data_IF_283383229087
#
_entry.id   IF_283383229087
#
_cell.length_a   1.000
_cell.length_b   1.000
_cell.length_c   1.000
_cell.angle_alpha   90.00
_cell.angle_beta   90.00
_cell.angle_gamma   90.00
#
_symmetry.space_group_name_H-M   'P 1'
#
loop_
_entity.id
_entity.type
_entity.pdbx_description
1 polymer ?
#
# COMPACT_ATOMS: atom_id res chain seq x y z
N UNK A 1 24.40 27.19 -37.48
CA UNK A 1 23.36 27.05 -36.45
C UNK A 1 23.44 26.50 -35.37
N UNK A 2 23.35 27.45 -34.07
CA UNK A 2 24.13 26.70 -32.90
C UNK A 2 22.86 26.13 -32.00
N UNK A 3 22.39 25.28 -31.80
CA UNK A 3 21.35 24.33 -30.60
C UNK A 3 22.04 24.80 -29.26
N UNK A 4 21.00 25.57 -28.81
CA UNK A 4 20.73 25.57 -27.33
C UNK A 4 20.40 24.41 -26.10
N UNK A 5 20.96 23.62 -25.90
CA UNK A 5 20.34 22.53 -25.13
C UNK A 5 19.66 23.52 -23.65
N UNK A 6 18.94 23.39 -23.12
CA UNK A 6 18.21 24.09 -22.57
C UNK A 6 18.28 23.00 -21.51
N UNK A 7 18.72 23.42 -20.48
CA UNK A 7 19.08 22.58 -19.30
C UNK A 7 17.88 21.99 -18.38
N UNK A 8 17.29 21.27 -18.32
CA UNK A 8 16.06 20.50 -17.19
C UNK A 8 16.83 21.36 -15.92
N UNK A 9 15.73 22.05 -14.97
CA UNK A 9 15.48 22.41 -13.55
C UNK A 9 15.85 21.42 -12.84
N UNK A 10 17.56 21.55 -12.47
CA UNK A 10 17.63 20.97 -10.83
C UNK A 10 16.18 20.91 -10.21
N UNK A 11 15.54 20.12 -9.81
CA UNK A 11 14.55 20.04 -8.87
C UNK A 11 15.33 20.54 -7.33
N UNK A 12 15.05 21.42 -6.97
CA UNK A 12 15.32 21.85 -5.37
C UNK A 12 15.35 20.73 -4.64
N UNK A 13 15.90 20.41 -3.13
CA UNK A 13 16.10 19.21 -2.48
C UNK A 13 15.51 19.64 -1.30
N UNK A 14 13.88 19.83 -1.47
CA UNK A 14 12.88 20.08 0.26
C UNK A 14 13.19 19.05 0.98
N UNK A 15 13.38 20.05 2.26
CA UNK A 15 13.85 19.58 3.69
C UNK A 15 12.58 19.06 4.67
N UNK A 16 11.37 18.90 3.57
CA UNK A 16 9.94 18.25 4.65
C UNK A 16 10.23 16.85 4.55
N UNK A 17 10.07 16.17 5.59
CA UNK A 17 9.93 14.58 5.68
C UNK A 17 9.14 13.90 4.58
N UNK A 18 10.42 13.35 3.88
CA UNK A 18 9.68 12.64 2.80
C UNK A 18 8.91 11.42 2.52
N UNK A 19 7.53 11.45 2.36
CA UNK A 19 6.95 10.22 2.38
C UNK A 19 7.36 8.58 1.88
N UNK A 20 7.38 7.32 2.96
CA UNK A 20 7.70 6.36 2.04
C UNK A 20 6.63 5.58 1.98
N UNK A 21 6.29 4.73 1.03
CA UNK A 21 5.36 4.41 0.57
C UNK A 21 5.78 2.68 0.53
N UNK A 22 4.87 1.95 1.10
CA UNK A 22 5.16 0.21 1.28
C UNK A 22 4.23 -0.36 0.00
N UNK A 23 4.34 -1.30 -0.87
CA UNK A 23 3.20 -1.98 -1.26
C UNK A 23 3.32 -3.27 -1.05
N UNK A 24 2.71 -4.06 -0.53
CA UNK A 24 1.97 -5.57 -0.06
C UNK A 24 1.77 -5.83 -1.08
N UNK A 25 2.65 -6.86 -2.08
CA UNK A 25 2.42 -7.97 -3.20
C UNK A 25 2.88 -9.08 -3.09
N UNK A 26 3.53 -9.45 -1.74
CA UNK A 26 3.86 -10.81 -1.25
C UNK A 26 2.83 -12.54 -0.98
N UNK A 27 1.10 -11.44 -1.32
CA UNK A 27 0.22 -12.20 -0.41
C UNK A 27 0.10 -13.95 -1.76
N UNK A 28 -0.16 -14.86 -1.19
CA UNK A 28 -0.33 -16.09 -1.60
C UNK A 28 -1.49 -16.52 -2.87
N UNK A 29 -2.46 -15.30 -2.45
CA UNK A 29 -3.99 -15.25 -3.15
C UNK A 29 -4.72 -16.47 -3.58
N UNK A 30 -4.83 -17.09 -2.83
CA UNK A 30 -5.10 -18.94 -2.78
C UNK A 30 -6.71 -18.82 -3.05
N UNK A 31 -7.58 -18.04 -2.54
CA UNK A 31 -8.94 -17.58 -2.85
C UNK A 31 -9.23 -17.34 -4.72
N UNK A 32 -7.75 -16.99 -5.27
CA UNK A 32 -7.82 -16.77 -6.98
C UNK A 32 -8.34 -18.02 -7.68
N UNK A 33 -7.61 -19.37 -7.28
CA UNK A 33 -7.38 -20.24 -7.93
C UNK A 33 -6.74 -20.49 -8.75
N UNK A 34 -5.67 -19.90 -9.01
CA UNK A 34 -5.25 -19.59 -10.50
C UNK A 34 -3.36 -19.58 -9.97
N UNK A 35 -2.58 -20.06 -11.45
CA UNK A 35 -1.31 -20.12 -11.11
C UNK A 35 -0.74 -18.85 -11.05
N UNK A 36 -1.00 -17.96 -11.80
CA UNK A 36 -0.52 -16.50 -12.30
C UNK A 36 -1.03 -15.92 -10.49
N UNK A 37 0.17 -15.33 -9.91
CA UNK A 37 -0.05 -14.70 -8.65
C UNK A 37 -1.29 -13.31 -9.19
N UNK A 38 -1.95 -13.52 -7.46
CA UNK A 38 -2.69 -12.79 -7.55
C UNK A 38 -2.63 -11.25 -8.47
N UNK A 39 -1.84 -10.92 -7.50
CA UNK A 39 -1.63 -8.92 -7.80
C UNK A 39 -1.10 -9.15 -9.76
N UNK A 40 -0.55 -9.84 -10.02
CA UNK A 40 -0.32 -9.80 -11.71
C UNK A 40 -1.73 -10.14 -12.27
N UNK A 41 -3.13 -10.80 -12.02
CA UNK A 41 -4.31 -10.47 -12.68
C UNK A 41 -4.61 -8.95 -13.44
N UNK A 42 -5.04 -9.33 -14.56
CA UNK A 42 -5.40 -7.91 -15.05
C UNK A 42 -6.57 -6.83 -15.00
N UNK A 43 -6.74 -5.94 -14.52
CA UNK A 43 -8.05 -5.14 -14.54
C UNK A 43 -7.89 -4.42 -15.61
N UNK A 44 -8.64 -3.90 -16.13
CA UNK A 44 -8.59 -2.69 -17.39
C UNK A 44 -7.42 -3.10 -18.32
N UNK A 45 -6.91 -4.71 -18.89
CA UNK A 45 -5.85 -4.45 -19.24
C UNK A 45 -4.17 -4.63 -18.80
N UNK A 46 -4.33 -4.18 -17.44
CA UNK A 46 -3.26 -3.72 -16.81
C UNK A 46 -3.39 -4.41 -15.38
N UNK A 47 -2.15 -5.04 -15.14
CA UNK A 47 -1.98 -5.69 -13.50
C UNK A 47 -2.17 -4.97 -12.48
N UNK A 48 -2.84 -5.97 -11.53
CA UNK A 48 -3.72 -5.08 -10.07
C UNK A 48 -2.40 -4.32 -9.47
N UNK A 49 -1.18 -5.14 -9.75
CA UNK A 49 -0.02 -4.17 -8.80
C UNK A 49 0.36 -2.99 -9.64
N UNK A 50 0.37 -2.69 -10.79
CA UNK A 50 1.07 -1.47 -11.49
C UNK A 50 -0.27 -0.20 -11.34
N UNK A 51 -2.04 -0.71 -10.95
CA UNK A 51 -2.62 -0.02 -10.98
C UNK A 51 -2.67 0.69 -9.08
N UNK A 52 -2.03 0.11 -8.35
CA UNK A 52 -1.26 0.05 -7.05
C UNK A 52 -0.24 1.32 -6.86
N UNK A 53 0.75 0.81 -8.14
CA UNK A 53 2.08 1.67 -8.03
C UNK A 53 1.43 2.64 -8.65
N UNK A 54 1.06 3.11 -9.51
CA UNK A 54 0.31 4.56 -10.46
C UNK A 54 -0.06 5.58 -9.12
N UNK A 55 -1.19 4.92 -8.12
CA UNK A 55 -1.70 5.34 -7.00
C UNK A 55 -0.79 6.09 -6.10
N UNK A 56 0.48 5.32 -5.75
CA UNK A 56 1.13 5.82 -5.11
C UNK A 56 2.24 6.72 -5.80
N UNK A 57 2.36 6.24 -6.90
CA UNK A 57 2.91 7.58 -7.36
C UNK A 57 2.99 8.95 -7.18
N UNK A 58 1.22 9.00 -6.91
CA UNK A 58 0.45 10.61 -6.71
C UNK A 58 1.22 10.97 -5.51
N UNK A 59 1.80 10.54 -4.47
CA UNK A 59 2.39 10.95 -3.31
C UNK A 59 4.09 11.39 -3.91
N UNK A 60 4.41 11.14 -4.57
CA UNK A 60 5.48 11.78 -4.86
C UNK A 60 6.88 11.42 -3.75
N UNK A 61 6.73 9.56 -3.37
CA UNK A 61 7.42 9.55 -2.43
C UNK A 61 8.76 9.48 -2.52
N UNK A 62 10.00 9.96 -1.44
CA UNK A 62 11.00 9.44 -1.32
C UNK A 62 11.49 8.06 -2.08
N UNK A 63 10.34 6.95 -1.06
CA UNK A 63 10.87 5.33 -1.74
C UNK A 63 9.64 5.10 -1.78
N UNK A 64 9.57 4.41 -2.60
CA UNK A 64 8.43 3.24 -2.57
C UNK A 64 9.08 1.86 -2.95
N UNK A 65 8.48 1.39 -1.51
CA UNK A 65 8.80 -0.21 -1.36
C UNK A 65 7.99 -1.28 -1.16
N UNK A 66 8.72 -2.54 -2.51
CA UNK A 66 7.78 -3.62 -2.82
C UNK A 66 7.92 -4.46 -2.12
N UNK A 67 7.01 -5.13 -1.54
CA UNK A 67 7.08 -6.19 -0.61
C UNK A 67 6.72 -7.75 -1.23
N UNK A 68 7.72 -8.47 -2.13
CA UNK A 68 7.54 -9.58 -2.80
C UNK A 68 7.67 -10.95 -2.23
N UNK A 69 7.23 -12.02 -2.81
CA UNK A 69 7.32 -13.17 -2.57
C UNK A 69 8.42 -13.62 -3.26
N UNK A 70 10.02 -14.04 -3.41
CA UNK A 70 10.32 -14.52 -4.65
C UNK A 70 9.88 -15.60 -5.24
N UNK A 71 9.24 -16.26 -4.59
CA UNK A 71 9.13 -17.62 -5.84
C UNK A 71 7.71 -17.19 -6.19
N UNK A 72 7.16 -15.90 -6.54
CA UNK A 72 6.51 -15.58 -6.88
C UNK A 72 6.69 -15.02 -8.18
N UNK A 73 6.67 -15.78 -9.65
CA UNK A 73 7.21 -15.36 -10.60
C UNK A 73 6.73 -14.08 -11.32
N UNK A 74 7.17 -13.45 -11.79
CA UNK A 74 7.01 -12.70 -12.76
C UNK A 74 6.27 -11.49 -11.72
N UNK A 75 5.96 -10.80 -10.54
CA UNK A 75 5.83 -10.27 -9.53
C UNK A 75 6.37 -9.15 -10.03
N UNK A 76 8.32 -9.29 -9.33
CA UNK A 76 9.49 -8.37 -9.61
C UNK A 76 9.38 -7.69 -11.13
N UNK A 77 9.32 -8.70 -12.16
CA UNK A 77 9.29 -8.15 -13.44
C UNK A 77 8.86 -7.48 -13.93
N UNK A 78 7.00 -7.46 -13.26
CA UNK A 78 6.21 -6.52 -14.39
C UNK A 78 6.58 -4.81 -13.22
N UNK A 79 7.23 -4.84 -12.66
CA UNK A 79 7.56 -3.40 -11.82
C UNK A 79 8.61 -3.01 -12.91
N UNK A 80 9.42 -3.39 -13.38
CA UNK A 80 10.65 -3.08 -14.42
C UNK A 80 11.18 -2.15 -13.91
N UNK A 81 11.81 -2.00 -12.54
CA UNK A 81 13.00 -1.35 -11.93
C UNK A 81 12.14 -0.25 -11.34
N UNK A 82 10.74 -0.06 -10.87
CA UNK A 82 9.76 0.73 -10.26
C UNK A 82 9.83 0.38 -8.87
N UNK A 83 10.12 1.15 -8.47
CA UNK A 83 10.60 0.38 -6.57
C UNK A 83 11.34 -0.75 -6.05
N UNK A 84 11.63 -0.15 -5.16
CA UNK A 84 12.87 -1.33 -4.59
C UNK A 84 12.05 -2.26 -3.91
N UNK A 85 12.30 -3.51 -4.57
CA UNK A 85 11.59 -5.23 -3.64
C UNK A 85 12.71 -5.23 -2.70
N UNK A 86 11.29 -6.21 -2.04
CA UNK A 86 11.97 -6.57 -0.60
C UNK A 86 11.18 -7.73 -0.21
N UNK A 87 12.01 -8.53 -0.07
CA UNK A 87 11.70 -9.91 -0.01
C UNK A 87 11.05 -10.07 1.19
N UNK A 88 9.68 -11.05 0.86
CA UNK A 88 8.99 -11.61 1.91
C UNK A 88 9.03 -13.13 2.06
N UNK A 89 9.98 -13.89 2.65
CA UNK A 89 10.23 -15.46 2.12
C UNK A 89 8.99 -16.29 2.75
N UNK A 90 8.83 -15.87 3.90
CA UNK A 90 7.60 -16.48 4.35
C UNK A 90 6.43 -15.63 4.42
N UNK A 91 5.21 -16.33 4.10
CA UNK A 91 3.86 -15.45 3.97
C UNK A 91 3.21 -15.62 5.15
N UNK A 92 3.64 -15.31 6.23
CA UNK A 92 3.10 -15.05 7.73
C UNK A 92 2.42 -14.27 7.91
N UNK A 93 1.77 -13.40 6.97
CA UNK A 93 0.68 -12.17 7.02
C UNK A 93 1.30 -11.06 6.85
N UNK A 94 0.82 -9.81 7.00
CA UNK A 94 0.15 -8.62 6.66
C UNK A 94 1.38 -7.65 7.59
N UNK A 95 1.21 -7.88 8.88
CA UNK A 95 2.40 -7.37 9.62
C UNK A 95 3.49 -7.79 9.63
N UNK A 96 4.43 -9.35 9.30
CA UNK A 96 5.67 -9.95 8.97
C UNK A 96 5.59 -9.03 7.45
N UNK A 97 4.91 -8.98 6.71
CA UNK A 97 5.20 -8.20 5.16
C UNK A 97 6.00 -6.69 5.54
N UNK A 98 4.89 -6.12 6.43
CA UNK A 98 6.03 -4.72 6.73
C UNK A 98 6.95 -4.89 7.68
N UNK A 99 7.12 -5.45 8.95
CA UNK A 99 8.37 -5.98 9.13
C UNK A 99 10.05 -6.14 8.28
N UNK A 100 9.46 -6.80 7.45
CA UNK A 100 10.73 -6.97 6.20
C UNK A 100 10.95 -5.50 6.00
N UNK A 101 10.20 -4.49 5.92
CA UNK A 101 10.57 -3.12 5.47
C UNK A 101 11.39 -2.72 6.64
N UNK A 102 10.93 -2.97 7.67
CA UNK A 102 11.97 -2.10 8.81
C UNK A 102 13.42 -2.42 8.76
N UNK A 103 13.68 -3.60 8.57
CA UNK A 103 15.75 -3.62 8.38
C UNK A 103 15.93 -3.04 6.93
N UNK A 104 15.05 -2.50 6.16
CA UNK A 104 15.52 -1.69 4.97
C UNK A 104 14.77 -0.49 5.06
N UNK A 105 14.53 0.18 6.70
CA UNK A 105 13.65 1.41 6.66
C UNK A 105 13.70 1.97 7.68
N UNK A 106 14.80 2.86 7.98
CA UNK A 106 15.08 3.89 9.35
C UNK A 106 14.78 5.10 9.17
N UNK A 107 14.07 5.78 8.35
CA UNK A 107 14.61 7.25 7.66
C UNK A 107 12.70 8.12 8.17
N UNK A 108 13.19 9.28 8.63
CA UNK A 108 12.01 9.98 9.41
C UNK A 108 10.74 10.57 7.99
N UNK A 109 9.63 10.46 8.35
CA UNK A 109 8.51 10.66 8.03
C UNK A 109 7.46 9.79 8.45
N UNK A 110 6.45 9.57 7.85
CA UNK A 110 5.33 9.10 7.09
C UNK A 110 5.73 8.02 6.26
N UNK A 111 5.20 7.12 6.87
CA UNK A 111 4.73 5.62 5.80
C UNK A 111 3.33 5.22 5.51
N UNK A 112 3.17 4.90 4.37
CA UNK A 112 1.75 4.62 3.94
C UNK A 112 2.15 3.53 3.11
N UNK A 113 0.85 2.58 3.74
CA UNK A 113 1.00 0.84 3.71
C UNK A 113 -0.13 0.52 2.85
N UNK A 114 0.19 0.08 1.59
CA UNK A 114 -0.92 -0.35 0.31
C UNK A 114 -0.87 -1.40 -0.31
N UNK A 115 -2.17 -2.29 0.21
CA UNK A 115 -2.35 -3.53 -1.14
C UNK A 115 -2.05 -3.67 -2.50
N UNK A 116 -1.41 -4.40 -3.01
CA UNK A 116 -1.19 -4.09 -4.31
C UNK A 116 -2.43 -5.41 -5.13
N UNK A 117 -3.67 -5.29 -4.38
CA UNK A 117 -4.78 -5.64 -4.78
C UNK A 117 -5.86 -5.19 -5.01
N UNK A 118 -5.90 -3.47 -4.35
CA UNK A 118 -6.28 -2.77 -4.51
C UNK A 118 -6.80 -1.81 -5.79
N UNK A 119 -6.95 -2.31 -7.10
CA UNK A 119 -6.75 -1.19 -7.79
C UNK A 119 -7.21 -0.42 -8.21
N UNK A 120 -8.51 -0.01 -7.55
CA UNK A 120 -9.61 1.32 -7.75
C UNK A 120 -8.88 2.54 -6.87
N UNK A 121 -8.06 2.23 -5.82
CA UNK A 121 -7.42 2.89 -4.64
C UNK A 121 -6.60 4.16 -5.83
N UNK A 122 -7.25 5.36 -5.37
CA UNK A 122 -7.09 7.14 -6.64
C UNK A 122 -5.91 7.38 -5.43
N UNK A 123 -5.19 8.05 -6.31
CA UNK A 123 -3.89 9.11 -5.95
C UNK A 123 -4.27 9.92 -4.84
N UNK A 124 -5.69 10.91 -5.18
CA UNK A 124 -6.27 11.77 -4.47
C UNK A 124 -6.78 11.18 -3.58
N UNK A 125 -7.16 9.59 -2.90
CA UNK A 125 -7.71 9.24 -1.66
C UNK A 125 -6.47 9.62 -1.08
N UNK A 126 -5.22 9.08 -1.40
CA UNK A 126 -4.19 8.50 -1.02
C UNK A 126 -3.26 9.87 -0.26
N UNK A 127 -3.65 10.61 -1.39
CA UNK A 127 -2.99 12.21 -0.75
C UNK A 127 -4.17 13.11 0.47
N UNK A 128 -5.29 12.83 0.72
CA UNK A 128 -6.02 13.26 1.56
C UNK A 128 -5.87 12.31 3.03
N UNK A 129 -5.57 11.03 2.73
CA UNK A 129 -5.38 10.28 3.95
C UNK A 129 -3.64 11.03 4.23
N UNK A 130 -2.82 11.17 3.59
CA UNK A 130 -1.81 11.52 4.66
C UNK A 130 -2.26 12.80 4.78
N UNK A 131 -2.64 13.81 4.35
CA UNK A 131 -2.89 15.11 4.77
C UNK A 131 -3.40 15.20 6.14
N UNK A 132 -4.66 14.02 6.26
CA UNK A 132 -5.17 14.19 7.54
C UNK A 132 -4.51 13.03 8.55
N UNK A 133 -3.45 12.44 8.46
CA UNK A 133 -2.40 12.01 9.07
C UNK A 133 -1.43 13.47 9.56
N UNK A 134 -1.33 14.25 8.92
CA UNK A 134 0.19 14.76 9.04
C UNK A 134 -1.16 16.01 10.26
N UNK A 135 -1.83 16.25 9.52
CA UNK A 135 -2.77 17.58 10.45
C UNK A 135 -2.99 17.33 11.82
N UNK A 136 -3.65 15.17 11.98
CA UNK A 136 -3.99 14.92 12.91
C UNK A 136 -3.07 15.03 14.12
N UNK A 137 -1.62 14.63 13.48
CA UNK A 137 -0.49 14.35 14.62
C UNK A 137 -0.97 12.84 14.66
N UNK A 138 -1.59 11.68 14.31
CA UNK A 138 -2.09 11.02 14.59
C UNK A 138 -1.00 9.80 14.55
N UNK A 139 -0.61 8.83 15.85
CA UNK A 139 0.45 7.74 15.17
C UNK A 139 0.12 6.68 14.15
N UNK A 140 -0.91 6.62 13.71
CA UNK A 140 -2.20 5.55 12.92
C UNK A 140 -2.97 6.51 12.21
N UNK A 141 -3.27 6.25 10.84
CA UNK A 141 -4.23 7.00 10.63
C UNK A 141 -4.87 5.48 9.32
N UNK A 142 -6.34 5.13 9.13
CA UNK A 142 -6.87 4.19 8.61
C UNK A 142 -7.68 4.55 7.68
N UNK A 143 -7.59 4.58 6.49
CA UNK A 143 -8.31 4.54 5.40
C UNK A 143 -9.94 3.28 5.56
N UNK A 144 -10.90 3.60 5.86
CA UNK A 144 -12.09 3.27 5.79
C UNK A 144 -13.45 2.94 4.49
N UNK A 145 -14.26 2.76 4.77
CA UNK A 145 -15.19 2.42 4.07
C UNK A 145 -16.68 1.63 4.19
N UNK A 146 -18.08 2.49 4.74
CA UNK A 146 -18.84 1.84 4.80
C UNK A 146 -19.75 0.86 3.42
N UNK A 147 -19.12 -0.67 3.97
CA UNK A 147 -20.05 -1.29 3.01
C UNK A 147 -21.45 -1.78 3.08
N UNK A 148 -22.40 -2.27 2.60
CA UNK A 148 -23.39 -2.98 2.42
C UNK A 148 -23.46 -4.19 2.56
N UNK A 149 -22.59 -4.86 2.65
CA UNK A 149 -22.49 -6.33 2.97
C UNK A 149 -20.48 -6.22 3.20
N UNK A 150 -20.10 -5.78 4.40
CA UNK A 150 -18.95 -6.08 4.89
C UNK A 150 -17.75 -7.24 5.03
N UNK A 151 -18.51 -8.69 4.48
CA UNK A 151 -17.83 -9.62 4.97
C UNK A 151 -16.91 -10.03 4.04
N UNK A 152 -16.02 -10.66 4.77
CA UNK A 152 -14.38 -10.99 4.41
C UNK A 152 -13.50 -9.47 4.74
N UNK A 153 -14.07 -8.86 5.32
CA UNK A 153 -13.45 -7.42 5.75
C UNK A 153 -12.89 -7.13 7.15
N UNK A 154 -12.13 -6.77 7.71
CA UNK A 154 -11.89 -6.41 9.22
C UNK A 154 -12.64 -5.40 9.38
N UNK A 155 -13.80 -5.50 11.10
CA UNK A 155 -14.37 -4.58 11.28
C UNK A 155 -13.67 -3.79 12.06
N UNK A 156 -14.05 -1.96 12.07
CA UNK A 156 -13.41 -1.50 12.67
C UNK A 156 -14.61 -0.56 14.17
N UNK A 157 -13.67 -1.16 15.01
CA UNK A 157 -14.48 -1.16 16.09
C UNK A 157 -14.06 0.68 16.86
N UNK A 158 -15.19 0.91 16.74
CA UNK A 158 -14.98 2.67 17.46
C UNK A 158 -15.61 2.80 19.25
N UNK A 159 -14.41 3.79 19.54
CA UNK A 159 -15.02 4.08 20.92
C UNK A 159 -16.09 4.95 20.59
N UNK A 160 -16.36 5.27 22.44
CA UNK A 160 -17.76 6.42 22.36
C UNK A 160 -17.56 7.68 21.78
N UNK A 161 -16.55 8.39 21.60
CA UNK A 161 -15.70 9.22 21.29
C UNK A 161 -15.45 9.49 19.79
N UNK A 162 -15.79 8.14 18.95
CA UNK A 162 -15.38 7.68 17.54
C UNK A 162 -14.04 7.46 17.25
N UNK A 163 -13.02 7.31 18.05
CA UNK A 163 -11.81 6.82 18.07
C UNK A 163 -11.79 5.43 17.82
N UNK A 164 -11.07 4.68 16.75
CA UNK A 164 -10.34 3.09 16.23
C UNK A 164 -10.17 3.00 17.61
N UNK A 165 -10.84 1.76 18.02
CA UNK A 165 -10.10 0.94 19.31
C UNK A 165 -9.83 -0.32 19.02
N UNK A 166 -10.02 -0.75 17.83
CA UNK A 166 -9.78 -1.85 17.44
C UNK A 166 -10.06 -2.27 15.81
N UNK A 167 -9.00 -3.31 15.16
CA UNK A 167 -10.17 -3.91 14.15
C UNK A 167 -9.71 -4.88 14.18
N UNK A 168 -11.05 -6.23 13.81
CA UNK A 168 -11.48 -7.78 13.98
C UNK A 168 -11.51 -7.76 12.56
N UNK A 169 -10.62 -8.81 12.36
CA UNK A 169 -11.04 -9.89 11.35
C UNK A 169 -12.27 -10.16 11.07
N UNK A 170 -12.52 -11.29 10.02
CA UNK A 170 -13.91 -12.49 9.66
C UNK A 170 -13.64 -13.32 10.10
N UNK A 171 -12.73 -13.47 10.35
CA UNK A 171 -12.20 -15.55 11.12
C UNK A 171 -12.68 -15.32 12.43
N UNK A 172 -12.11 -13.96 13.39
CA UNK A 172 -11.93 -13.72 14.31
C UNK A 172 -13.31 -13.02 14.85
N UNK A 173 -14.11 -12.40 14.35
CA UNK A 173 -14.78 -11.96 14.48
C UNK A 173 -16.26 -12.48 15.02
N UNK A 174 -17.07 -12.23 16.60
CA UNK A 174 -18.36 -12.67 16.97
C UNK A 174 -19.09 -12.80 15.75
N UNK A 175 -20.47 -13.02 15.78
CA UNK A 175 -21.73 -13.16 15.24
C UNK A 175 -22.20 -11.28 15.41
N UNK A 176 -21.85 -10.82 16.60
CA UNK A 176 -22.40 -9.93 16.61
C UNK A 176 -21.41 -8.56 15.62
N UNK A 177 -20.42 -8.55 16.21
CA UNK A 177 -19.20 -8.26 15.76
C UNK A 177 -19.30 -8.22 14.11
N UNK A 178 -20.09 -9.05 13.42
CA UNK A 178 -19.73 -9.68 11.64
C UNK A 178 -21.19 -8.49 11.29
N UNK A 179 -21.88 -7.65 12.57
CA UNK A 179 -22.80 -6.82 11.93
C UNK A 179 -22.51 -5.34 11.41
N UNK A 180 -21.39 -4.99 12.30
CA UNK A 180 -20.55 -4.14 12.51
C UNK A 180 -19.91 -3.84 10.75
#
# INVERSE_FOLDING_TARGET
MRAHASAAPKRAVSTEPRVTVVVLAAGKGVRMNSRLPKVLHPVAGRPMLLWSMAAARALDPARTLVVVNPTQDGVQAVLNGEGQTVAQSKALGTGHALAQVAAAHRTAGPVVVLYADAPLLRGETLAALLAEHEKSGAAVTLLTADLENPRGYGRIVRARNGAVRDIIEEKDATGEQKGI
#
